data_IF_217706326148
#
_entry.id   IF_217706326148
#
_cell.length_a   1.000
_cell.length_b   1.000
_cell.length_c   1.000
_cell.angle_alpha   90.00
_cell.angle_beta   90.00
_cell.angle_gamma   90.00
#
_symmetry.space_group_name_H-M   'P 1'
#
loop_
_entity.id
_entity.type
_entity.pdbx_description
1 polymer ?
#
# COMPACT_ATOMS: atom_id res chain seq x y z
N UNK A 1 -34.40 -30.93 -4.45
CA UNK A 1 -33.31 -30.91 -3.56
C UNK A 1 -32.43 -29.55 -4.10
N UNK A 2 -32.99 -28.34 -3.19
CA UNK A 2 -32.20 -27.28 -3.29
C UNK A 2 -31.30 -27.54 -2.67
N UNK A 3 -29.98 -27.93 -2.98
CA UNK A 3 -28.66 -27.99 -2.51
C UNK A 3 -28.31 -26.51 -1.85
N UNK A 4 -27.80 -26.30 -0.97
CA UNK A 4 -27.77 -25.39 -0.37
C UNK A 4 -26.31 -24.75 -1.05
N UNK A 5 -26.51 -23.34 -1.06
CA UNK A 5 -25.45 -22.73 -2.12
C UNK A 5 -24.28 -22.35 -0.80
N UNK A 6 -23.26 -23.00 -1.16
CA UNK A 6 -21.76 -22.83 -0.18
C UNK A 6 -21.79 -21.41 -0.24
N UNK A 7 -21.76 -20.80 0.87
CA UNK A 7 -21.27 -19.78 1.41
C UNK A 7 -19.86 -19.44 0.82
N UNK A 8 -19.02 -19.67 -0.39
CA UNK A 8 -17.86 -19.17 -0.69
C UNK A 8 -17.34 -18.40 -0.32
N UNK A 9 -16.06 -17.78 1.09
CA UNK A 9 -15.53 -16.91 1.69
C UNK A 9 -13.51 -17.27 0.75
N UNK A 10 -13.08 -16.15 0.42
CA UNK A 10 -12.51 -15.90 0.03
C UNK A 10 -12.08 -14.88 0.44
N UNK A 11 -10.29 -14.85 1.41
CA UNK A 11 -9.36 -14.15 2.31
C UNK A 11 -8.16 -14.24 2.08
N UNK A 12 -7.57 -13.00 2.69
CA UNK A 12 -6.46 -12.40 2.34
C UNK A 12 -6.20 -11.40 1.14
N UNK A 13 -5.95 -10.06 1.48
CA UNK A 13 -6.30 -9.34 0.26
C UNK A 13 -5.11 -9.38 -0.64
N UNK A 14 -3.90 -10.47 -1.00
CA UNK A 14 -3.47 -10.17 -2.27
C UNK A 14 -4.62 -11.69 -3.41
N UNK A 15 -4.88 -12.66 -2.40
CA UNK A 15 -5.46 -14.03 -2.63
C UNK A 15 -7.04 -13.29 -3.43
N UNK A 16 -7.48 -12.47 -2.57
CA UNK A 16 -8.84 -11.59 -3.50
C UNK A 16 -8.62 -10.85 -4.45
N UNK A 17 -8.18 -9.89 -4.52
CA UNK A 17 -7.81 -9.17 -5.50
C UNK A 17 -6.96 -10.12 -6.90
N UNK A 18 -6.63 -11.27 -6.38
CA UNK A 18 -5.81 -11.71 -7.44
C UNK A 18 -7.67 -12.41 -8.12
N UNK A 19 -8.53 -13.25 -7.19
CA UNK A 19 -9.27 -13.77 -7.79
C UNK A 19 -10.18 -13.06 -8.51
N UNK A 20 -10.95 -11.75 -7.59
CA UNK A 20 -11.42 -10.82 -8.56
C UNK A 20 -10.84 -10.62 -9.90
N UNK A 21 -9.70 -10.12 -10.13
CA UNK A 21 -8.72 -9.85 -10.94
C UNK A 21 -9.33 -11.29 -12.27
N UNK A 22 -8.89 -12.15 -11.57
CA UNK A 22 -9.60 -13.67 -12.65
C UNK A 22 -11.14 -13.43 -13.26
N UNK A 23 -12.16 -13.36 -12.02
CA UNK A 23 -13.40 -13.60 -12.51
C UNK A 23 -14.45 -12.54 -13.10
N UNK A 24 -13.98 -11.33 -13.18
CA UNK A 24 -14.15 -10.13 -13.49
C UNK A 24 -13.87 -10.18 -14.83
N UNK A 25 -14.21 -9.56 -15.91
CA UNK A 25 -14.00 -9.68 -17.65
C UNK A 25 -13.51 -8.34 -18.04
N UNK A 26 -13.86 -7.42 -17.09
CA UNK A 26 -13.35 -6.14 -17.75
C UNK A 26 -11.88 -5.59 -17.63
N UNK A 27 -11.38 -4.91 -16.59
CA UNK A 27 -10.09 -4.28 -16.84
C UNK A 27 -9.45 -5.39 -15.82
N UNK A 28 -8.66 -5.92 -16.40
CA UNK A 28 -7.63 -6.64 -15.85
C UNK A 28 -6.25 -5.61 -15.41
N UNK A 29 -5.99 -5.83 -14.27
CA UNK A 29 -4.72 -5.37 -13.19
C UNK A 29 -3.69 -6.34 -13.12
N UNK A 30 -3.85 -7.79 -13.54
CA UNK A 30 -2.25 -8.64 -13.33
C UNK A 30 -1.85 -8.67 -15.18
N UNK A 31 -1.15 -8.56 -14.85
CA UNK A 31 -0.37 -9.00 -16.57
C UNK A 31 -0.63 -9.70 -16.72
N UNK A 32 -0.58 -10.60 -18.47
CA UNK A 32 -0.99 -11.88 -19.14
C UNK A 32 0.28 -12.59 -19.53
N UNK A 33 1.28 -11.58 -18.98
CA UNK A 33 2.75 -12.57 -18.93
C UNK A 33 3.06 -13.49 -17.19
N UNK A 34 3.21 -14.61 -17.62
CA UNK A 34 3.53 -15.31 -16.26
C UNK A 34 4.62 -14.81 -15.97
N UNK A 35 5.39 -14.32 -16.60
CA UNK A 35 7.00 -13.80 -15.80
C UNK A 35 6.41 -12.21 -15.13
N UNK A 36 5.75 -11.71 -15.88
CA UNK A 36 5.05 -10.25 -15.48
C UNK A 36 4.43 -10.10 -14.20
N UNK A 37 3.65 -11.44 -14.34
CA UNK A 37 2.75 -11.72 -12.67
C UNK A 37 3.43 -12.19 -11.71
N UNK A 38 4.90 -12.85 -11.92
CA UNK A 38 5.65 -13.28 -11.13
C UNK A 38 6.25 -12.05 -10.51
N UNK A 39 7.17 -11.28 -11.22
CA UNK A 39 7.52 -9.78 -10.87
C UNK A 39 6.80 -8.86 -10.19
N UNK A 40 5.36 -9.04 -10.64
CA UNK A 40 4.39 -7.89 -9.39
C UNK A 40 4.07 -8.81 -8.14
N UNK A 41 4.31 -9.89 -8.39
CA UNK A 41 4.19 -10.80 -6.82
C UNK A 41 5.45 -10.61 -6.32
N UNK A 42 7.04 -10.73 -6.36
CA UNK A 42 8.02 -10.83 -6.20
C UNK A 42 8.26 -9.35 -4.99
N UNK A 43 7.55 -8.33 -5.92
CA UNK A 43 7.65 -7.03 -5.66
C UNK A 43 6.70 -6.71 -4.39
N UNK A 44 5.87 -7.42 -4.30
CA UNK A 44 4.60 -7.27 -3.32
C UNK A 44 5.23 -8.06 -1.81
N UNK A 45 6.24 -9.16 -2.44
CA UNK A 45 6.63 -9.93 -1.16
C UNK A 45 7.92 -9.11 -0.40
N UNK A 46 8.60 -8.29 -1.42
CA UNK A 46 9.20 -7.21 -0.93
C UNK A 46 8.95 -6.06 -0.43
N UNK A 47 7.61 -5.92 -0.44
CA UNK A 47 7.14 -4.18 0.12
C UNK A 47 6.50 -5.06 1.36
N UNK A 48 5.63 -6.31 1.50
CA UNK A 48 5.36 -7.05 2.39
C UNK A 48 6.45 -6.72 3.66
N UNK A 49 7.41 -6.35 3.62
CA UNK A 49 8.85 -6.51 4.97
C UNK A 49 8.50 -4.62 4.90
N UNK A 50 7.85 -3.71 3.93
CA UNK A 50 7.77 -2.31 4.32
C UNK A 50 7.19 -2.47 5.70
N UNK A 51 5.88 -3.03 4.90
CA UNK A 51 4.34 -2.45 6.21
C UNK A 51 4.56 -2.54 7.80
N UNK A 52 5.13 -3.24 8.49
CA UNK A 52 5.57 -3.19 9.99
C UNK A 52 6.26 -1.83 10.33
N UNK A 53 7.18 -1.07 9.69
CA UNK A 53 7.63 0.16 9.65
C UNK A 53 6.49 1.41 10.07
N UNK A 54 5.52 1.36 9.33
CA UNK A 54 4.39 2.03 9.05
C UNK A 54 4.02 2.02 10.22
N UNK A 55 3.87 1.20 11.73
CA UNK A 55 3.05 0.98 12.88
C UNK A 55 4.58 0.48 13.60
N UNK A 56 5.65 0.14 13.94
CA UNK A 56 6.48 0.06 14.84
C UNK A 56 6.96 1.31 14.87
N UNK A 57 7.20 2.73 13.90
CA UNK A 57 7.92 3.48 14.65
C UNK A 57 7.34 4.49 14.47
N UNK A 58 5.66 4.82 14.51
CA UNK A 58 4.92 5.74 15.92
C UNK A 58 4.85 4.88 16.94
N UNK A 59 4.56 3.40 17.17
CA UNK A 59 4.11 2.84 18.46
C UNK A 59 5.14 3.15 19.48
N UNK A 60 6.78 2.74 18.83
CA UNK A 60 7.92 2.75 19.72
C UNK A 60 8.53 4.18 20.23
N UNK A 61 8.31 5.12 19.08
CA UNK A 61 8.57 6.84 19.37
C UNK A 61 6.92 6.88 20.63
N UNK A 62 5.74 6.39 20.69
CA UNK A 62 4.87 6.62 21.37
C UNK A 62 5.31 6.44 23.13
N UNK A 63 6.24 5.07 23.32
CA UNK A 63 6.60 4.27 24.38
C UNK A 63 8.01 5.04 24.99
N UNK A 64 8.79 5.87 24.14
CA UNK A 64 9.84 6.55 24.53
C UNK A 64 10.87 6.16 23.79
N UNK A 65 10.68 4.99 22.72
CA UNK A 65 12.19 4.13 22.47
C UNK A 65 12.59 4.76 21.27
N UNK A 66 14.36 4.30 21.20
CA UNK A 66 14.99 4.89 19.87
C UNK A 66 14.33 3.80 19.14
N UNK A 67 14.02 4.94 17.95
CA UNK A 67 13.51 4.31 16.37
C UNK A 67 14.64 4.23 15.33
N UNK A 68 15.41 5.11 15.69
CA UNK A 68 16.69 5.53 14.41
C UNK A 68 17.30 4.77 13.38
N UNK A 69 17.09 3.18 14.27
CA UNK A 69 17.47 2.75 13.26
C UNK A 69 16.64 1.68 12.05
N UNK A 70 14.72 1.56 12.51
CA UNK A 70 13.85 1.72 12.16
C UNK A 70 13.87 2.60 10.85
N UNK A 71 13.94 4.04 11.42
CA UNK A 71 13.79 4.85 10.27
C UNK A 71 14.85 4.90 9.45
N UNK A 72 16.05 4.44 9.41
CA UNK A 72 16.85 3.62 9.00
C UNK A 72 16.92 3.11 7.70
N UNK A 73 16.07 2.13 8.39
CA UNK A 73 15.68 0.91 7.38
C UNK A 73 14.59 1.23 6.26
N UNK A 74 13.60 1.50 6.70
CA UNK A 74 12.72 2.82 6.21
C UNK A 74 12.87 3.36 5.24
N UNK A 75 13.92 3.80 5.65
CA UNK A 75 14.37 5.40 4.09
C UNK A 75 14.65 4.80 3.31
N UNK A 76 15.81 3.35 3.73
CA UNK A 76 16.36 2.52 2.72
C UNK A 76 15.73 2.04 2.12
N UNK A 77 14.91 0.96 2.19
CA UNK A 77 13.42 0.29 1.80
C UNK A 77 12.71 1.51 0.52
N UNK A 78 12.42 2.34 1.42
CA UNK A 78 11.76 3.59 -0.21
C UNK A 78 12.99 3.87 -1.05
N UNK A 79 14.31 4.46 -0.43
CA UNK A 79 15.42 4.27 -1.66
C UNK A 79 15.26 3.21 -2.43
N UNK A 80 15.07 1.95 -2.53
CA UNK A 80 15.09 0.69 -3.42
C UNK A 80 13.78 0.70 -3.99
N UNK A 81 12.37 1.48 -3.67
CA UNK A 81 11.38 1.64 -4.53
C UNK A 81 11.58 2.27 -5.65
N UNK A 82 12.21 3.43 -5.30
CA UNK A 82 12.53 4.43 -6.00
C UNK A 82 13.78 4.47 -6.91
N UNK A 83 14.39 3.38 -6.59
CA UNK A 83 15.63 2.86 -7.72
C UNK A 83 15.15 1.77 -8.75
N UNK A 84 13.82 1.02 -8.64
CA UNK A 84 12.85 0.02 -9.04
C UNK A 84 12.75 0.93 -10.30
N UNK A 85 12.13 1.98 -9.50
CA UNK A 85 11.01 3.36 -10.46
C UNK A 85 12.34 4.14 -11.68
N UNK A 86 13.26 4.41 -10.85
CA UNK A 86 14.22 4.83 -12.09
C UNK A 86 15.35 4.17 -12.93
N UNK A 87 15.30 2.76 -12.56
CA UNK A 87 16.05 1.79 -13.63
C UNK A 87 14.80 1.57 -14.48
N UNK A 88 13.27 1.33 -14.23
CA UNK A 88 12.34 0.67 -14.89
C UNK A 88 12.15 1.92 -16.02
N UNK A 89 12.22 2.91 -15.33
CA UNK A 89 11.67 4.00 -16.33
C UNK A 89 10.42 4.22 -16.88
N UNK A 90 9.45 3.99 -16.38
CA UNK A 90 8.22 3.71 -16.58
C UNK A 90 7.27 4.86 -15.08
N UNK A 91 6.01 4.61 -15.72
CA UNK A 91 5.12 5.98 -14.45
C UNK A 91 4.46 5.19 -13.21
N UNK A 92 4.62 3.48 -13.78
CA UNK A 92 3.89 2.89 -12.52
C UNK A 92 4.32 1.32 -12.29
N UNK A 93 4.92 0.87 -11.03
CA UNK A 93 5.58 -0.44 -10.51
C UNK A 93 5.39 -1.38 -11.57
N UNK A 94 4.36 -1.55 -12.34
CA UNK A 94 4.14 -2.78 -13.38
C UNK A 94 4.11 -2.27 -15.06
N UNK A 95 4.44 -0.69 -15.02
CA UNK A 95 4.79 -0.45 -16.40
C UNK A 95 4.26 1.29 -16.42
N UNK A 96 3.75 1.67 -17.72
CA UNK A 96 3.32 3.04 -17.93
C UNK A 96 1.85 3.45 -17.61
N UNK A 97 0.77 2.26 -17.61
CA UNK A 97 0.03 2.15 -16.71
C UNK A 97 -0.67 1.29 -15.60
N UNK A 98 -1.44 1.93 -14.62
CA UNK A 98 -1.46 1.74 -13.40
C UNK A 98 -1.75 -0.18 -13.35
N UNK A 99 -1.14 -0.76 -12.56
CA UNK A 99 -1.70 -1.98 -12.37
C UNK A 99 -1.79 -2.92 -10.83
N UNK A 100 -1.98 -4.50 -11.03
CA UNK A 100 -2.63 -4.77 -9.43
C UNK A 100 -1.12 -4.39 -7.87
N UNK A 101 0.14 -4.48 -8.59
CA UNK A 101 0.80 -3.86 -7.84
C UNK A 101 0.69 -2.61 -7.37
N UNK A 102 0.43 -1.55 -7.87
CA UNK A 102 0.48 0.02 -7.85
C UNK A 102 -0.74 0.32 -6.58
N UNK A 103 -1.76 -0.33 -6.88
CA UNK A 103 -3.11 -0.76 -6.24
C UNK A 103 -2.76 -1.51 -4.48
N UNK A 104 -2.36 -2.60 -4.41
CA UNK A 104 -1.24 -3.47 -3.48
C UNK A 104 -0.55 -2.50 -2.45
N UNK A 105 0.52 -1.46 -2.79
CA UNK A 105 0.91 -0.89 -2.17
C UNK A 105 0.42 0.90 -2.11
N UNK A 106 -0.71 1.12 -2.42
CA UNK A 106 -1.16 2.21 -2.10
C UNK A 106 -1.93 2.61 -0.92
N UNK A 107 -2.25 1.97 -0.37
CA UNK A 107 -3.51 1.89 0.99
C UNK A 107 -1.74 2.48 2.17
N UNK A 108 -0.53 2.44 1.98
CA UNK A 108 0.28 2.53 3.04
C UNK A 108 0.49 4.06 2.49
N UNK A 109 1.05 4.07 1.26
CA UNK A 109 1.70 5.47 0.50
C UNK A 109 0.54 6.55 0.77
N UNK A 110 -0.69 6.40 0.81
CA UNK A 110 -1.85 7.13 1.38
C UNK A 110 -1.90 7.29 2.99
N UNK A 111 -1.08 7.02 3.82
CA UNK A 111 -1.37 6.79 5.08
C UNK A 111 -0.09 7.46 5.47
N UNK A 112 0.98 8.00 4.85
CA UNK A 112 2.56 8.20 4.99
C UNK A 112 2.62 9.63 6.32
N UNK A 113 1.47 10.41 6.06
CA UNK A 113 1.24 11.30 6.51
C UNK A 113 1.11 11.36 7.61
N UNK A 114 -0.09 10.60 7.85
CA UNK A 114 -0.86 10.02 9.60
C UNK A 114 -0.12 9.82 10.17
N UNK A 115 0.47 8.26 9.73
CA UNK A 115 1.86 7.49 10.16
C UNK A 115 2.77 7.85 10.39
N UNK A 116 3.54 9.47 10.39
CA UNK A 116 4.69 10.10 10.79
C UNK A 116 4.97 9.79 9.85
N UNK A 117 5.35 8.68 8.83
CA UNK A 117 6.40 8.58 8.08
C UNK A 117 6.76 8.92 6.77
N UNK A 118 5.79 10.17 6.23
CA UNK A 118 6.00 11.54 5.00
C UNK A 118 7.48 11.47 5.01
N UNK A 119 8.19 12.33 6.09
CA UNK A 119 9.74 12.74 5.86
C UNK A 119 10.33 11.00 5.09
N UNK A 120 9.93 10.20 5.24
CA UNK A 120 10.99 9.07 4.94
C UNK A 120 11.31 8.98 3.04
N UNK A 121 10.18 9.73 2.93
CA UNK A 121 10.16 9.64 1.46
C UNK A 121 11.35 10.90 0.45
N UNK A 122 11.54 11.80 1.39
CA UNK A 122 13.00 12.75 1.13
C UNK A 122 13.87 12.50 0.85
N UNK A 123 14.36 12.69 -0.93
CA UNK A 123 15.09 11.74 -1.49
C UNK A 123 14.95 10.69 -2.76
N UNK A 124 13.95 10.71 -2.45
CA UNK A 124 12.76 9.63 -3.44
C UNK A 124 11.95 10.14 -4.39
N UNK A 125 12.75 10.71 -5.57
CA UNK A 125 11.94 12.24 -6.30
C UNK A 125 10.59 10.95 -7.46
N UNK A 126 11.22 9.93 -8.45
CA UNK A 126 10.50 9.09 -8.58
C UNK A 126 9.55 8.42 -8.20
N UNK A 127 9.68 8.06 -6.43
CA UNK A 127 8.22 7.78 -5.78
C UNK A 127 7.47 8.61 -5.19
N UNK A 128 8.31 9.51 -5.41
CA UNK A 128 7.14 11.06 -4.88
C UNK A 128 5.82 10.99 -6.18
N UNK A 129 6.73 11.49 -7.18
CA UNK A 129 5.86 11.18 -8.65
C UNK A 129 4.74 10.14 -8.81
N UNK A 130 5.64 9.11 -8.65
CA UNK A 130 4.47 7.78 -8.18
C UNK A 130 3.10 8.15 -8.00
N UNK A 131 3.48 8.48 -6.25
CA UNK A 131 2.27 9.00 -5.58
C UNK A 131 1.67 10.05 -5.81
N UNK A 132 2.44 11.30 -6.52
CA UNK A 132 0.99 12.03 -7.18
C UNK A 132 0.55 11.49 -8.05
N UNK A 133 0.58 10.44 -9.27
CA UNK A 133 0.23 10.03 -9.88
C UNK A 133 -0.67 9.14 -9.71
N UNK A 134 -0.19 8.33 -8.15
CA UNK A 134 -1.75 7.55 -7.94
C UNK A 134 -2.73 8.30 -7.31
N UNK A 135 -2.20 9.70 -6.82
CA UNK A 135 -3.47 10.29 -6.66
C UNK A 135 -4.56 10.97 -7.52
N UNK A 136 -4.12 10.75 -8.91
CA UNK A 136 -4.77 10.89 -9.74
C UNK A 136 -5.88 10.22 -10.61
N UNK A 137 -5.46 8.91 -9.86
CA UNK A 137 -6.44 8.08 -10.69
C UNK A 137 -7.37 7.83 -9.71
N UNK A 138 -8.78 7.34 -10.20
CA UNK A 138 -10.04 7.41 -10.39
C UNK A 138 -10.40 6.57 -9.30
N UNK A 139 -10.60 5.74 -8.83
CA UNK A 139 -10.15 4.50 -8.16
C UNK A 139 -9.69 5.01 -6.87
N UNK A 140 -8.57 5.27 -6.91
CA UNK A 140 -7.63 5.98 -5.58
C UNK A 140 -8.50 7.27 -5.14
N UNK A 141 -9.24 8.41 -5.84
CA UNK A 141 -9.94 9.34 -5.28
C UNK A 141 -11.18 8.76 -5.01
N UNK A 142 -11.84 7.95 -5.40
CA UNK A 142 -13.16 7.58 -5.06
C UNK A 142 -12.89 7.28 -3.39
N UNK A 143 -11.98 6.67 -3.34
CA UNK A 143 -12.16 5.57 -1.76
C UNK A 143 -10.74 6.18 -0.90
N UNK A 144 -9.99 7.42 -1.43
CA UNK A 144 -9.47 7.73 -0.50
C UNK A 144 -9.95 8.78 1.30
N UNK A 145 -9.11 8.70 2.29
CA UNK A 145 -9.55 9.19 3.18
C UNK A 145 -8.57 10.71 3.49
N UNK A 146 -9.11 11.78 4.05
CA UNK A 146 -8.35 12.41 4.09
C UNK A 146 -6.80 12.89 5.52
N UNK A 147 -5.82 13.35 5.54
CA UNK A 147 -5.11 12.85 6.01
C UNK A 147 -5.42 13.06 7.50
N UNK A 148 -6.62 13.95 7.89
CA UNK A 148 -6.85 14.19 9.16
C UNK A 148 -7.83 13.46 10.08
N UNK A 149 -8.72 12.93 9.15
CA UNK A 149 -9.68 11.30 9.12
C UNK A 149 -8.10 10.24 9.36
N UNK A 150 -7.35 9.96 8.81
CA UNK A 150 -6.08 8.78 9.10
C UNK A 150 -5.65 9.29 10.26
N UNK A 151 -5.47 10.64 10.90
CA UNK A 151 -4.55 10.43 12.07
C UNK A 151 -5.44 10.60 13.08
N UNK A 152 -6.90 11.03 12.88
CA UNK A 152 -8.18 10.61 13.78
C UNK A 152 -7.93 9.45 14.41
N UNK A 153 -8.61 8.47 13.42
CA UNK A 153 -8.36 7.53 13.68
C UNK A 153 -7.30 6.39 14.07
N UNK A 154 -5.78 7.05 13.76
CA UNK A 154 -4.73 6.17 13.86
C UNK A 154 -4.36 6.45 15.51
N UNK A 155 -4.41 8.02 15.73
CA UNK A 155 -4.13 7.83 17.35
C UNK A 155 -5.33 7.38 18.24
N UNK A 156 -6.83 6.78 17.75
CA UNK A 156 -7.14 6.11 18.59
C UNK A 156 -6.73 4.57 18.95
N UNK A 157 -6.26 4.49 17.75
CA UNK A 157 -5.93 3.11 17.53
C UNK A 157 -4.73 2.56 18.18
N UNK A 158 -3.79 3.90 18.42
CA UNK A 158 -2.13 3.72 18.98
C UNK A 158 -2.61 3.83 20.89
N UNK A 159 -3.61 4.46 20.92
CA UNK A 159 -4.12 4.80 22.22
C UNK A 159 -5.46 3.56 22.86
N UNK A 160 -4.97 2.31 22.04
CA UNK A 160 -5.58 0.85 22.18
C UNK A 160 -6.93 0.61 22.35
N UNK A 161 -7.57 1.98 21.82
CA UNK A 161 -9.02 1.95 22.00
C UNK A 161 -9.83 2.93 20.22
N UNK A 162 -9.40 1.76 18.89
CA UNK A 162 -9.54 2.28 18.26
C UNK A 162 -11.23 2.35 17.78
N UNK A 163 -11.48 3.57 17.16
CA UNK A 163 -12.71 3.90 16.63
C UNK A 163 -13.20 3.74 15.30
N UNK A 164 -13.81 2.65 15.00
CA UNK A 164 -13.96 2.66 13.58
C UNK A 164 -14.82 2.78 13.34
N UNK A 165 -15.50 3.96 13.78
CA UNK A 165 -16.58 5.02 13.65
C UNK A 165 -16.51 5.85 13.33
N UNK A 166 -15.34 6.42 13.68
CA UNK A 166 -14.67 7.78 13.05
C UNK A 166 -15.79 8.45 11.60
N UNK A 167 -16.42 9.43 12.19
CA UNK A 167 -16.88 10.42 11.03
C UNK A 167 -18.00 9.64 10.58
N UNK A 168 -18.83 8.64 11.36
CA UNK A 168 -20.21 8.40 11.07
C UNK A 168 -21.52 8.99 11.64
#
# INVERSE_FOLDING_TARGET
>A
NMSAEKCLVIYESPITCEYLDEVYPEKKLLPSSPFAKAQQKMMLEHFSKVIPYFYKIPMDKKKGEDVSGLEAELKEKFAKLNEDLVNKKTKFFGGDSITMIDYMMWPWFERVEAYQVKQFLDGTPELKKWTELMLQDSAVKALMFSPDAHKAFFKTFLDGNPDFDYGL
#
